data_IF_758050331351
#
_entry.id   IF_758050331351
#
_cell.length_a   1.000
_cell.length_b   1.000
_cell.length_c   1.000
_cell.angle_alpha   90.00
_cell.angle_beta   90.00
_cell.angle_gamma   90.00
#
_symmetry.space_group_name_H-M   'P 1'
#
loop_
_entity.id
_entity.type
_entity.pdbx_description
1 polymer ?
#
# COMPACT_ATOMS: atom_id res chain seq x y z
N UNK A 1 -10.03 14.51 -6.01
CA UNK A 1 -8.77 14.20 -6.83
C UNK A 1 -8.56 13.49 -7.51
N UNK A 2 -8.11 13.52 -8.66
CA UNK A 2 -7.86 12.49 -9.64
C UNK A 2 -6.22 12.15 -9.84
N UNK A 3 -6.16 10.70 -9.83
CA UNK A 3 -5.05 10.23 -9.98
C UNK A 3 -4.82 9.38 -11.18
N UNK A 4 -3.52 9.37 -12.30
CA UNK A 4 -3.87 8.80 -13.43
C UNK A 4 -2.53 7.48 -13.24
N UNK A 5 -3.16 6.15 -13.53
CA UNK A 5 -2.62 5.14 -13.49
C UNK A 5 -2.21 4.37 -15.22
N UNK A 6 -0.72 4.13 -15.58
CA UNK A 6 -0.64 3.85 -17.07
C UNK A 6 -0.15 2.25 -16.47
N UNK A 7 -0.78 1.55 -17.14
CA UNK A 7 -0.11 0.16 -17.24
C UNK A 7 1.57 0.05 -18.32
N UNK A 8 1.92 -0.66 -17.94
CA UNK A 8 3.52 -0.68 -18.65
C UNK A 8 3.31 -2.01 -19.61
N UNK A 9 2.67 -2.85 -19.05
CA UNK A 9 2.81 -3.68 -19.33
C UNK A 9 0.97 -4.44 -19.64
N UNK A 10 1.12 -5.51 -20.26
CA UNK A 10 -0.75 -5.95 -20.15
C UNK A 10 -0.95 -7.29 -19.27
N UNK A 11 -2.10 -6.95 -18.80
CA UNK A 11 -2.82 -7.42 -17.81
C UNK A 11 -2.01 -7.70 -16.24
N UNK A 12 -1.17 -7.04 -15.79
CA UNK A 12 -0.78 -6.35 -14.56
C UNK A 12 -1.70 -5.90 -13.87
N UNK A 13 -1.72 -6.50 -12.52
CA UNK A 13 -2.48 -6.42 -11.51
C UNK A 13 -2.35 -5.07 -11.06
N UNK A 14 -3.48 -4.07 -11.48
CA UNK A 14 -3.52 -2.71 -11.19
C UNK A 14 -3.54 -2.56 -9.75
N UNK A 15 -3.37 -1.04 -8.94
CA UNK A 15 -4.21 -0.36 -8.27
C UNK A 15 -5.52 -0.09 -7.94
N UNK A 16 -6.39 -0.18 -6.50
CA UNK A 16 -7.41 -0.43 -6.64
C UNK A 16 -8.30 0.24 -5.42
N UNK A 17 -8.92 0.60 -5.76
CA UNK A 17 -9.50 2.05 -4.31
C UNK A 17 -9.53 0.73 -2.78
N UNK A 18 -8.83 1.22 -1.84
CA UNK A 18 -9.00 0.33 -0.63
C UNK A 18 -10.15 0.86 -0.30
N UNK A 19 -11.10 -0.49 0.45
CA UNK A 19 -12.13 -0.59 0.82
C UNK A 19 -12.31 -0.36 2.40
N UNK A 20 -13.10 0.40 3.06
CA UNK A 20 -13.57 0.43 4.24
C UNK A 20 -13.72 -0.75 5.47
N UNK A 21 -14.14 -1.71 4.63
CA UNK A 21 -14.54 -2.89 5.27
C UNK A 21 -13.54 -3.82 5.25
N UNK A 22 -13.27 -4.13 6.76
CA UNK A 22 -12.16 -4.92 6.77
C UNK A 22 -12.24 -6.37 7.36
N UNK A 23 -13.83 -6.51 7.23
CA UNK A 23 -14.81 -7.89 8.34
C UNK A 23 -13.67 -8.99 7.27
N UNK A 24 -12.63 -9.87 8.59
CA UNK A 24 -13.07 -11.38 8.15
C UNK A 24 -14.51 -11.70 8.66
N UNK A 25 -14.93 -12.53 8.27
CA UNK A 25 -15.80 -13.29 8.77
C UNK A 25 -15.38 -13.70 10.02
N UNK A 26 -16.26 -12.75 11.41
CA UNK A 26 -15.83 -13.42 13.02
C UNK A 26 -15.95 -15.56 12.89
N UNK A 27 -15.02 -15.85 14.14
CA UNK A 27 -15.64 -16.86 14.24
C UNK A 27 -16.74 -17.19 14.89
N UNK A 28 -17.31 -18.42 14.41
CA UNK A 28 -18.92 -18.56 14.90
C UNK A 28 -18.58 -18.48 16.42
N UNK A 29 -19.99 -17.74 17.07
CA UNK A 29 -19.78 -18.01 18.29
C UNK A 29 -18.97 -16.46 19.34
N UNK A 30 -18.13 -15.94 18.45
CA UNK A 30 -17.43 -15.06 19.22
C UNK A 30 -18.27 -13.67 18.75
N UNK A 31 -18.36 -12.93 19.78
CA UNK A 31 -18.98 -11.64 18.84
C UNK A 31 -18.13 -10.57 18.23
N UNK A 32 -19.51 -9.29 17.68
CA UNK A 32 -18.29 -8.84 16.39
C UNK A 32 -17.17 -8.36 17.02
N UNK A 33 -15.97 -8.41 16.16
CA UNK A 33 -14.57 -7.68 16.71
C UNK A 33 -15.21 -5.77 16.43
N UNK A 34 -15.12 -5.28 17.66
CA UNK A 34 -15.74 -4.10 17.67
C UNK A 34 -14.24 -3.11 16.66
N UNK A 35 -14.60 -2.53 15.85
CA UNK A 35 -13.80 -1.59 14.75
C UNK A 35 -14.06 -0.18 15.05
N UNK A 36 -13.35 0.44 15.67
CA UNK A 36 -13.21 1.61 15.66
C UNK A 36 -13.25 3.01 14.23
N UNK A 37 -14.38 3.48 14.45
CA UNK A 37 -14.71 3.69 13.19
C UNK A 37 -13.86 4.69 12.25
N UNK A 38 -12.75 5.20 13.47
CA UNK A 38 -11.90 6.19 12.48
C UNK A 38 -10.94 5.18 12.22
N UNK A 39 -10.49 4.47 12.43
CA UNK A 39 -10.00 3.53 11.69
C UNK A 39 -10.12 2.35 10.64
N UNK A 40 -11.51 1.91 10.90
CA UNK A 40 -11.98 1.63 9.07
C UNK A 40 -12.16 2.88 8.43
N UNK A 41 -12.35 4.04 8.82
CA UNK A 41 -12.31 4.87 7.75
C UNK A 41 -10.98 5.35 7.41
N UNK A 42 -9.92 5.39 7.76
CA UNK A 42 -8.37 4.93 7.72
C UNK A 42 -8.51 4.17 6.83
N UNK A 43 -8.59 2.48 6.45
CA UNK A 43 -8.30 1.52 6.31
C UNK A 43 -8.94 1.96 4.58
N UNK A 44 -9.83 2.70 4.39
CA UNK A 44 -10.55 3.16 3.11
C UNK A 44 -9.95 4.27 2.39
N UNK A 45 -8.52 4.84 2.82
CA UNK A 45 -7.92 5.74 1.94
C UNK A 45 -7.04 5.10 1.36
N UNK A 46 -7.03 6.20 0.04
CA UNK A 46 -5.98 5.08 -1.41
C UNK A 46 -6.07 4.44 -1.93
N UNK A 47 -5.36 3.72 -2.29
CA UNK A 47 -5.56 2.44 -2.98
C UNK A 47 -4.62 1.42 -2.83
N UNK A 48 -4.97 0.18 -2.64
CA UNK A 48 -4.69 -1.29 -2.91
C UNK A 48 -3.49 -1.51 -3.76
N UNK A 49 -2.15 -1.69 -3.29
CA UNK A 49 -1.23 -2.17 -4.66
C UNK A 49 -1.41 -3.45 -4.54
N UNK A 50 -1.39 -4.11 -5.76
CA UNK A 50 -1.08 -5.53 -5.99
C UNK A 50 -0.02 -6.15 -6.20
N UNK A 51 0.50 -7.46 -5.31
CA UNK A 51 1.30 -7.97 -6.22
C UNK A 51 1.48 -8.41 -7.64
N UNK A 52 2.31 -8.31 -8.43
CA UNK A 52 2.07 -8.23 -10.17
C UNK A 52 2.53 -9.32 -10.67
N UNK A 53 3.28 -10.13 -9.68
CA UNK A 53 3.59 -11.82 -10.28
C UNK A 53 3.68 -12.44 -9.08
N UNK A 54 3.53 -13.87 -9.01
CA UNK A 54 4.07 -14.85 -8.27
C UNK A 54 5.73 -14.59 -7.42
N UNK A 55 5.93 -14.44 -6.38
CA UNK A 55 6.98 -14.54 -6.43
C UNK A 55 7.43 -15.10 -4.53
N UNK A 56 9.10 -15.22 -4.20
CA UNK A 56 8.99 -15.85 -2.74
C UNK A 56 10.70 -15.93 -2.59
N UNK A 57 11.12 -16.24 -1.05
CA UNK A 57 11.78 -16.46 -0.82
C UNK A 57 11.55 -18.16 0.09
N UNK A 58 12.02 -19.33 0.13
CA UNK A 58 12.04 -20.37 0.56
C UNK A 58 12.93 -21.74 0.61
N UNK A 59 12.64 -22.49 1.06
CA UNK A 59 13.72 -23.74 1.06
C UNK A 59 13.55 -24.14 -0.70
N UNK A 60 14.99 -24.66 -1.09
CA UNK A 60 14.85 -25.16 -2.42
C UNK A 60 14.06 -26.33 -3.01
N UNK A 61 13.59 -27.10 -1.21
CA UNK A 61 12.66 -28.24 -1.79
C UNK A 61 11.17 -27.23 -1.81
N UNK A 62 10.77 -26.33 -1.19
CA UNK A 62 9.71 -25.54 -1.01
C UNK A 62 9.38 -25.16 -2.60
N UNK A 63 10.43 -24.52 -3.52
CA UNK A 63 10.40 -24.05 -4.75
C UNK A 63 8.74 -24.27 -5.58
N UNK A 64 7.86 -23.83 -5.83
CA UNK A 64 6.81 -24.24 -6.82
C UNK A 64 7.01 -24.49 -7.82
N UNK A 65 6.43 -25.68 -8.41
CA UNK A 65 6.41 -26.54 -9.57
C UNK A 65 6.91 -25.31 -10.97
N UNK A 66 7.23 -25.17 -11.92
CA UNK A 66 7.80 -24.04 -13.01
C UNK A 66 8.15 -22.72 -12.44
N UNK A 67 8.53 -22.30 -10.91
CA UNK A 67 9.09 -21.24 -11.07
C UNK A 67 10.52 -21.14 -11.25
N UNK A 68 11.05 -20.01 -11.55
CA UNK A 68 12.65 -19.73 -11.92
C UNK A 68 13.03 -19.70 -10.59
N UNK A 69 13.85 -20.12 -10.08
CA UNK A 69 14.69 -19.89 -8.54
C UNK A 69 15.78 -19.23 -8.67
N UNK A 70 16.56 -18.49 -8.33
CA UNK A 70 17.41 -17.80 -7.97
C UNK A 70 18.14 -16.80 -6.92
N UNK A 71 19.46 -17.17 -6.94
CA UNK A 71 20.29 -16.37 -5.70
C UNK A 71 20.39 -15.07 -5.85
N UNK A 72 20.06 -14.05 -4.62
CA UNK A 72 20.82 -12.85 -4.72
C UNK A 72 22.21 -12.70 -5.23
N UNK A 73 22.49 -11.65 -5.81
CA UNK A 73 23.68 -11.20 -5.94
C UNK A 73 24.46 -11.56 -4.32
N UNK A 74 25.91 -11.48 -4.04
CA UNK A 74 26.70 -12.07 -3.21
C UNK A 74 26.58 -10.72 -2.21
N UNK A 75 26.25 -9.49 -2.40
CA UNK A 75 26.04 -8.52 -1.47
C UNK A 75 24.82 -8.23 -0.99
N UNK A 76 23.99 -8.92 -1.35
CA UNK A 76 22.05 -9.45 -0.82
C UNK A 76 22.26 -10.97 -0.27
N UNK A 77 23.40 -11.76 -0.54
CA UNK A 77 23.29 -12.78 0.19
C UNK A 77 23.60 -12.77 1.71
N UNK A 78 22.36 -13.40 2.31
CA UNK A 78 22.59 -13.86 4.16
C UNK A 78 23.40 -14.55 4.41
N UNK A 79 24.85 -14.43 4.85
CA UNK A 79 24.80 -15.66 5.34
C UNK A 79 24.41 -16.55 6.21
N UNK A 80 24.77 -17.43 5.93
CA UNK A 80 24.14 -18.92 6.47
C UNK A 80 22.46 -19.57 5.76
N UNK A 81 21.40 -17.93 5.16
CA UNK A 81 20.40 -18.32 4.87
C UNK A 81 20.48 -19.26 3.59
N UNK A 82 19.70 -20.68 3.67
CA UNK A 82 20.12 -21.70 2.79
C UNK A 82 18.51 -21.02 1.87
N UNK A 83 17.58 -20.23 1.85
CA UNK A 83 16.43 -20.35 0.99
C UNK A 83 17.30 -19.49 -0.32
N UNK A 84 15.94 -19.67 -1.17
CA UNK A 84 16.11 -19.03 -2.47
C UNK A 84 15.05 -18.22 -2.98
N UNK A 85 15.64 -17.19 -3.74
CA UNK A 85 14.28 -16.79 -4.16
C UNK A 85 13.81 -17.18 -5.30
N UNK A 86 12.32 -16.97 -5.47
CA UNK A 86 11.82 -17.71 -6.67
C UNK A 86 10.87 -16.75 -7.42
N UNK A 87 10.48 -16.66 -9.21
CA UNK A 87 9.56 -15.98 -9.57
C UNK A 87 8.74 -17.29 -10.64
N UNK A 88 7.55 -16.89 -10.76
CA UNK A 88 6.73 -17.39 -11.63
C UNK A 88 6.48 -16.65 -13.00
N UNK A 89 7.19 -17.22 -14.43
CA UNK A 89 7.07 -16.59 -15.51
C UNK A 89 5.04 -16.04 -15.50
N UNK A 90 4.58 -14.88 -16.18
CA UNK A 90 3.68 -14.40 -16.70
C UNK A 90 3.51 -13.96 -17.70
N UNK A 91 3.53 -15.02 -18.62
CA UNK A 91 3.25 -14.46 -20.24
C UNK A 91 2.66 -13.50 -20.59
N UNK A 92 1.24 -13.32 -19.77
CA UNK A 92 0.07 -12.44 -19.72
C UNK A 92 0.64 -10.99 -19.83
N UNK A 93 1.52 -10.73 -19.08
CA UNK A 93 1.86 -9.46 -18.27
C UNK A 93 3.16 -9.36 -18.70
N UNK A 94 3.61 -9.81 -19.79
CA UNK A 94 5.10 -9.84 -20.68
C UNK A 94 6.09 -10.11 -19.91
N UNK A 95 5.98 -11.15 -18.31
CA UNK A 95 6.88 -11.19 -17.43
C UNK A 95 7.93 -12.84 -17.13
N UNK A 96 9.13 -12.60 -17.50
CA UNK A 96 9.87 -13.89 -17.85
C UNK A 96 10.91 -13.54 -17.06
N UNK A 97 11.60 -15.01 -16.67
CA UNK A 97 12.70 -14.57 -15.97
C UNK A 97 13.23 -13.32 -15.38
N UNK A 98 12.05 -13.00 -14.20
CA UNK A 98 12.31 -11.91 -13.37
C UNK A 98 12.54 -10.36 -14.04
N UNK A 99 12.28 -10.32 -15.00
CA UNK A 99 11.92 -9.38 -16.11
C UNK A 99 10.47 -8.90 -16.90
N UNK A 100 9.99 -7.26 -16.49
CA UNK A 100 9.43 -7.13 -17.51
C UNK A 100 9.94 -6.58 -18.82
N UNK A 101 8.73 -6.75 -20.20
CA UNK A 101 8.95 -6.25 -21.48
C UNK A 101 8.72 -5.05 -21.50
N UNK A 102 8.66 -4.43 -21.28
CA UNK A 102 7.43 -3.00 -21.33
C UNK A 102 6.78 -2.99 -23.09
N UNK A 103 6.04 -1.94 -23.45
CA UNK A 103 5.60 -1.66 -24.56
C UNK A 103 6.68 -0.67 -25.15
N UNK A 104 6.62 -0.88 -26.35
CA UNK A 104 7.24 -0.17 -27.29
C UNK A 104 7.06 1.90 -27.19
N UNK A 105 8.37 2.02 -26.22
CA UNK A 105 8.09 3.70 -26.65
C UNK A 105 8.89 4.54 -27.56
N UNK A 106 7.77 4.64 -28.83
CA UNK A 106 8.20 5.21 -29.99
C UNK A 106 8.79 6.99 -29.65
N UNK A 107 10.23 7.16 -30.13
CA UNK A 107 10.43 8.54 -30.10
C UNK A 107 11.29 8.84 -31.60
N UNK A 108 11.72 9.84 -31.81
CA UNK A 108 12.49 10.69 -32.95
C UNK A 108 13.95 10.71 -32.80
N UNK A 109 14.91 10.10 -32.96
CA UNK A 109 16.23 10.23 -32.66
C UNK A 109 16.58 11.69 -33.46
N UNK A 110 18.05 12.18 -33.11
CA UNK A 110 18.31 13.37 -33.47
C UNK A 110 18.88 13.89 -35.02
N UNK A 111 18.09 12.68 -35.94
CA UNK A 111 18.44 12.80 -37.33
C UNK A 111 16.61 12.46 -37.63
N UNK A 112 15.59 12.96 -36.86
CA UNK A 112 14.31 12.60 -37.04
C UNK A 112 13.74 11.31 -37.62
N UNK A 113 14.80 10.83 -37.35
CA UNK A 113 13.90 8.86 -37.76
C UNK A 113 13.34 8.50 -36.59
N UNK A 114 12.05 7.66 -37.00
CA UNK A 114 11.51 7.02 -35.93
C UNK A 114 11.64 5.65 -35.70
N UNK A 115 12.22 5.82 -34.32
CA UNK A 115 12.90 4.86 -33.32
C UNK A 115 11.87 4.36 -32.02
N UNK A 116 11.76 2.83 -32.00
CA UNK A 116 11.76 3.08 -30.77
C UNK A 116 12.32 1.88 -29.87
N UNK A 117 12.57 1.91 -28.63
CA UNK A 117 12.85 1.38 -27.59
C UNK A 117 11.88 0.30 -27.28
N UNK A 118 12.20 -1.20 -26.42
CA UNK A 118 11.65 -1.95 -25.61
C UNK A 118 12.09 -1.70 -23.98
N UNK A 119 11.78 -1.09 -23.32
CA UNK A 119 12.71 -1.08 -22.21
C UNK A 119 12.51 -2.52 -21.46
N UNK A 120 13.27 -2.91 -20.70
CA UNK A 120 13.28 -4.20 -20.21
C UNK A 120 13.51 -3.93 -18.51
N UNK A 121 12.52 -4.55 -17.61
CA UNK A 121 12.67 -3.90 -16.71
C UNK A 121 12.92 -5.16 -15.24
N UNK A 122 13.64 -5.05 -14.07
CA UNK A 122 13.35 -6.13 -13.16
C UNK A 122 12.13 -6.22 -12.51
N UNK A 123 11.23 -7.34 -11.99
CA UNK A 123 10.17 -7.54 -11.31
C UNK A 123 11.16 -7.45 -9.89
N UNK A 124 12.12 -8.36 -9.33
CA UNK A 124 12.58 -8.44 -8.33
C UNK A 124 14.17 -7.69 -8.27
N UNK A 125 14.59 -6.84 -7.70
CA UNK A 125 16.11 -6.32 -7.35
C UNK A 125 16.65 -6.28 -6.17
N UNK A 126 17.76 -6.32 -5.98
CA UNK A 126 18.64 -6.06 -4.78
C UNK A 126 19.02 -4.94 -4.06
N UNK A 127 19.76 -4.92 -3.24
CA UNK A 127 20.48 -3.46 -2.67
C UNK A 127 22.11 -4.38 -2.89
N UNK A 128 23.04 -3.01 -2.89
CA UNK A 128 24.24 -3.85 -3.65
C UNK A 128 25.29 -3.40 -2.56
N UNK A 129 24.51 -3.38 -1.01
CA UNK A 129 25.05 -3.07 0.09
C UNK A 129 24.53 -4.22 1.04
N UNK A 130 25.81 -4.62 1.96
CA UNK A 130 25.44 -5.54 2.88
C UNK A 130 24.91 -5.47 4.46
N UNK A 131 24.85 -4.24 4.78
CA UNK A 131 23.80 -3.62 5.55
C UNK A 131 22.32 -3.49 5.36
N UNK A 132 22.00 -3.62 3.66
CA UNK A 132 21.15 -3.88 3.42
C UNK A 132 20.47 -4.97 2.52
N UNK A 133 21.03 -6.22 3.00
CA UNK A 133 21.19 -7.60 2.36
C UNK A 133 19.85 -8.33 2.94
N UNK A 134 18.93 -7.87 4.20
CA UNK A 134 17.92 -7.71 4.75
C UNK A 134 16.98 -7.21 3.65
N UNK A 135 16.83 -6.65 2.77
CA UNK A 135 16.12 -6.09 1.85
C UNK A 135 16.28 -6.30 0.35
N UNK A 136 15.18 -6.05 0.06
CA UNK A 136 14.60 -6.56 -1.58
C UNK A 136 13.85 -5.54 -2.22
N UNK A 137 13.66 -4.83 -3.45
CA UNK A 137 13.04 -4.21 -4.01
C UNK A 137 11.82 -5.32 -4.95
N UNK A 138 10.73 -4.82 -4.88
CA UNK A 138 9.56 -5.43 -5.72
C UNK A 138 9.59 -4.18 -6.89
N UNK A 139 9.39 -4.49 -8.25
CA UNK A 139 9.41 -3.16 -9.41
C UNK A 139 7.87 -3.25 -9.75
N UNK A 140 6.93 -2.65 -9.95
CA UNK A 140 5.69 -2.20 -10.23
C UNK A 140 6.06 -1.69 -11.78
N UNK A 141 4.95 -2.34 -12.58
CA UNK A 141 4.80 -2.58 -13.69
C UNK A 141 3.90 -1.38 -14.54
N UNK A 142 3.65 -0.38 -13.76
CA UNK A 142 3.00 0.39 -14.02
C UNK A 142 3.11 2.31 -13.68
N UNK A 143 3.22 3.07 -14.15
CA UNK A 143 3.01 4.61 -13.47
C UNK A 143 2.30 4.97 -12.49
N UNK A 144 2.08 5.88 -11.68
CA UNK A 144 0.92 6.55 -10.96
C UNK A 144 1.78 7.90 -11.52
N UNK A 145 0.36 8.63 -11.48
CA UNK A 145 1.00 10.05 -11.32
C UNK A 145 -0.38 11.04 -10.46
N UNK A 146 0.32 11.73 -9.82
CA UNK A 146 -0.61 12.85 -8.79
C UNK A 146 -1.18 14.17 -9.58
N UNK A 147 -1.74 14.97 -9.12
CA UNK A 147 -2.24 16.21 -9.17
C UNK A 147 -0.45 16.88 -8.59
N UNK A 148 -0.30 18.04 -8.93
CA UNK A 148 1.11 18.73 -8.71
C UNK A 148 0.47 18.96 -7.27
N UNK A 149 2.16 18.84 -6.83
CA UNK A 149 2.18 19.06 -4.95
C UNK A 149 1.50 18.55 -4.23
N UNK A 150 0.96 16.68 -4.51
CA UNK A 150 0.27 15.78 -3.95
C UNK A 150 1.37 14.46 -4.14
N UNK A 151 1.60 14.18 -2.51
CA UNK A 151 2.62 12.82 -2.64
C UNK A 151 1.85 11.51 -2.82
N UNK A 152 2.99 10.25 -3.11
CA UNK A 152 2.03 9.46 -2.64
C UNK A 152 3.07 8.71 -1.32
N UNK A 153 2.20 8.45 -0.35
CA UNK A 153 2.47 7.64 0.23
C UNK A 153 2.78 6.24 0.39
N UNK A 154 3.56 5.44 0.57
CA UNK A 154 3.40 3.98 0.00
C UNK A 154 4.04 3.31 1.43
N UNK A 155 3.29 2.55 2.14
CA UNK A 155 2.81 1.86 3.23
C UNK A 155 2.67 0.22 3.47
N UNK A 156 2.41 -0.50 4.64
CA UNK A 156 1.75 -1.38 4.87
C UNK A 156 0.20 -1.05 4.54
N UNK A 157 -0.59 -1.85 4.10
CA UNK A 157 -2.05 -2.03 4.35
C UNK A 157 -2.60 -2.20 5.81
N UNK A 158 -3.40 -0.69 5.54
CA UNK A 158 -3.93 -0.46 7.53
C UNK A 158 -4.90 -1.47 7.44
N UNK A 159 -4.83 -1.80 8.66
CA UNK A 159 -5.79 -2.75 9.18
C UNK A 159 -5.96 -4.26 8.61
N UNK A 160 -5.49 -4.23 6.74
CA UNK A 160 -5.26 -6.16 6.51
C UNK A 160 -4.05 -6.63 6.85
N UNK A 161 -4.26 -7.96 6.88
CA UNK A 161 -2.95 -8.87 7.04
C UNK A 161 -2.50 -8.86 5.51
N UNK A 162 -1.02 -8.90 5.90
CA UNK A 162 0.26 -8.72 4.53
C UNK A 162 0.85 -9.67 4.98
N UNK A 163 1.13 -10.60 3.29
CA UNK A 163 2.34 -11.46 2.92
C UNK A 163 3.58 -11.02 3.27
N UNK A 164 4.03 -10.11 3.43
CA UNK A 164 5.43 -9.82 3.16
C UNK A 164 5.16 -7.97 3.48
N UNK A 165 6.48 -7.93 4.56
CA UNK A 165 6.84 -6.61 5.41
C UNK A 165 7.34 -5.74 4.68
N UNK A 166 7.41 -4.16 4.56
CA UNK A 166 7.75 -3.50 3.56
C UNK A 166 8.46 -2.41 4.46
N UNK A 167 9.12 -1.37 3.71
CA UNK A 167 9.65 -0.17 4.55
C UNK A 167 8.78 0.81 3.88
N UNK A 168 8.32 1.65 4.52
CA UNK A 168 7.40 2.96 4.46
C UNK A 168 8.10 4.32 3.38
N UNK A 169 7.92 4.61 2.14
CA UNK A 169 8.13 6.11 1.47
C UNK A 169 7.22 6.85 0.61
N UNK A 170 7.91 7.49 0.28
CA UNK A 170 7.22 8.99 0.25
C UNK A 170 7.68 9.12 -1.27
N UNK A 171 6.86 9.25 -2.07
CA UNK A 171 7.08 9.68 -3.54
C UNK A 171 6.55 10.87 -4.16
N UNK A 172 7.36 11.35 -4.79
CA UNK A 172 7.29 12.47 -5.38
C UNK A 172 6.39 11.77 -6.74
N UNK A 173 5.05 11.50 -7.12
CA UNK A 173 4.65 10.99 -8.12
C UNK A 173 4.06 12.16 -9.27
N UNK A 174 4.28 13.09 -8.78
CA UNK A 174 3.86 14.47 -9.58
C UNK A 174 4.64 14.73 -11.06
N UNK A 175 5.85 14.28 -10.51
CA UNK A 175 6.95 14.91 -11.59
C UNK A 175 7.75 13.32 -11.88
N UNK A 176 7.84 12.58 -10.47
CA UNK A 176 9.17 11.35 -10.40
C UNK A 176 8.51 10.46 -11.78
N UNK A 177 9.39 9.95 -13.11
CA UNK A 177 8.76 9.79 -14.37
C UNK A 177 9.12 7.73 -14.41
N UNK A 178 9.88 7.65 -13.45
CA UNK A 178 10.09 5.77 -13.43
C UNK A 178 9.21 5.15 -12.28
N UNK A 179 8.73 3.95 -12.81
CA UNK A 179 7.66 3.11 -11.59
C UNK A 179 8.13 2.94 -10.34
N UNK A 180 7.48 3.14 -9.55
CA UNK A 180 7.72 3.13 -7.94
C UNK A 180 8.29 1.58 -7.65
N UNK A 181 9.54 1.59 -6.93
CA UNK A 181 9.99 0.40 -6.36
C UNK A 181 9.18 0.19 -5.07
N UNK A 182 8.61 -0.96 -4.63
CA UNK A 182 8.64 -1.42 -2.94
C UNK A 182 9.55 -1.55 -2.38
N UNK A 183 10.46 -1.38 -1.35
CA UNK A 183 11.15 -2.44 -0.45
C UNK A 183 10.47 -2.51 0.51
N UNK A 184 10.93 -4.42 -0.19
CA UNK A 184 10.54 -5.31 1.02
C UNK A 184 11.49 -5.87 1.68
N UNK A 185 11.00 -6.08 3.16
CA UNK A 185 11.58 -6.84 4.45
C UNK A 185 11.81 -8.34 4.16
N UNK A 186 12.91 -9.00 3.60
CA UNK A 186 13.08 -10.45 4.36
C UNK A 186 12.96 -10.73 5.28
N UNK A 187 11.92 -11.77 5.30
CA UNK A 187 11.66 -12.53 6.69
C UNK A 187 13.05 -13.02 7.50
N UNK A 188 13.20 -13.23 8.35
CA UNK A 188 14.11 -13.50 9.46
C UNK A 188 14.38 -14.99 8.81
N UNK A 189 12.69 -15.54 9.26
CA UNK A 189 12.83 -17.27 9.89
C UNK A 189 11.78 -17.66 8.64
N UNK A 190 11.58 -18.60 8.32
CA UNK A 190 10.37 -19.15 7.85
C UNK A 190 10.40 -18.82 5.65
N UNK A 191 9.34 -19.16 5.32
CA UNK A 191 9.29 -19.22 3.81
C UNK A 191 8.11 -18.06 3.12
N UNK A 192 8.56 -17.44 2.40
CA UNK A 192 7.76 -15.96 2.18
C UNK A 192 7.66 -16.46 0.44
N UNK A 193 5.95 -16.77 0.81
CA UNK A 193 4.82 -17.27 -0.71
C UNK A 193 4.07 -15.60 -0.80
N UNK A 194 3.91 -15.13 -1.96
CA UNK A 194 3.21 -14.14 -2.99
C UNK A 194 2.92 -14.10 -4.37
N UNK A 195 1.34 -14.31 -4.35
CA UNK A 195 1.16 -14.94 -5.58
C UNK A 195 0.15 -13.36 -6.04
N UNK A 196 0.26 -13.67 -7.71
CA UNK A 196 -0.07 -12.09 -7.95
C UNK A 196 -1.95 -11.63 -7.58
N UNK A 197 -1.58 -10.46 -7.31
CA UNK A 197 -2.76 -9.90 -7.22
C UNK A 197 -2.94 -9.76 -5.67
N UNK A 198 -1.79 -10.31 -4.65
CA UNK A 198 -2.33 -10.39 -3.07
C UNK A 198 -1.57 -8.89 -2.89
N UNK A 199 -2.52 -8.46 -2.17
CA UNK A 199 -2.08 -6.83 -1.47
C UNK A 199 -1.03 -6.48 -0.79
N UNK A 200 0.19 -6.00 -1.76
CA UNK A 200 1.42 -5.99 -1.04
C UNK A 200 1.45 -5.20 -0.30
N UNK A 201 0.83 -3.61 -0.72
CA UNK A 201 0.96 -2.26 0.20
C UNK A 201 -0.12 -1.44 -0.42
N UNK A 202 0.16 -0.28 0.97
CA UNK A 202 -1.31 0.58 0.14
C UNK A 202 -0.48 2.10 0.00
N UNK A 203 -1.08 2.55 -0.82
CA UNK A 203 -0.81 4.09 -1.35
C UNK A 203 -2.12 5.12 -0.87
N UNK A 204 -1.48 5.90 0.23
CA UNK A 204 -2.19 7.17 0.64
C UNK A 204 -1.24 8.52 0.01
N UNK A 205 -2.59 9.44 -0.54
CA UNK A 205 -2.36 10.92 -0.99
C UNK A 205 -2.27 11.90 0.32
N UNK A 206 -0.91 12.43 0.26
CA UNK A 206 -0.50 13.24 1.25
C UNK A 206 -0.35 14.98 0.41
N UNK A 207 -1.11 15.70 0.70
CA UNK A 207 -1.23 17.42 0.27
C UNK A 207 0.41 17.39 0.67
N UNK A 208 1.39 18.11 -0.29
CA UNK A 208 2.79 18.51 0.17
C UNK A 208 2.88 19.64 1.42
N UNK A 209 1.89 20.53 1.18
CA UNK A 209 1.47 21.65 2.21
C UNK A 209 1.56 21.16 3.57
N UNK A 210 1.09 19.81 3.58
CA UNK A 210 0.75 19.43 4.51
C UNK A 210 2.06 18.61 5.50
N UNK A 211 2.77 18.15 4.83
CA UNK A 211 4.57 18.02 5.32
C UNK A 211 5.00 18.07 6.55
N UNK A 212 4.76 19.53 6.54
CA UNK A 212 5.72 20.03 7.72
C UNK A 212 4.21 20.50 8.67
N UNK A 213 4.41 19.42 10.03
CA UNK A 213 3.39 20.41 11.01
C UNK A 213 4.36 20.53 12.06
N UNK A 214 4.05 21.83 12.43
CA UNK A 214 4.73 22.54 13.15
C UNK A 214 3.82 22.72 14.30
N UNK A 215 4.23 21.77 15.62
CA UNK A 215 3.18 21.28 16.40
C UNK A 215 3.06 22.82 17.63
N UNK A 216 1.99 22.80 17.83
CA UNK A 216 1.54 24.31 18.70
C UNK A 216 1.70 23.00 20.11
N UNK A 217 2.28 23.61 20.94
CA UNK A 217 2.25 23.44 22.31
C UNK A 217 1.60 24.23 23.12
N UNK A 218 0.03 24.04 23.72
CA UNK A 218 -0.44 24.49 24.18
C UNK A 218 -0.33 25.21 25.85
N UNK A 219 0.19 26.09 26.56
CA UNK A 219 0.02 26.15 27.73
C UNK A 219 -1.08 25.85 28.39
N UNK A 220 -1.11 25.26 29.57
CA UNK A 220 -2.24 24.07 30.24
C UNK A 220 -2.74 25.28 30.86
N UNK A 221 -2.68 26.36 31.23
CA UNK A 221 -3.58 27.15 31.57
C UNK A 221 -4.06 28.26 30.50
N UNK A 222 -3.82 27.67 29.36
CA UNK A 222 -4.10 28.69 27.73
C UNK A 222 -5.77 28.82 27.59
N UNK A 223 -6.18 29.48 27.37
CA UNK A 223 -7.89 29.82 26.62
C UNK A 223 -8.40 28.38 26.08
N UNK A 224 -7.45 27.66 25.13
CA UNK A 224 -7.73 26.90 23.77
C UNK A 224 -7.34 25.89 25.06
N UNK A 225 -6.49 25.54 25.46
CA UNK A 225 -6.36 24.15 26.56
C UNK A 225 -7.14 24.16 27.26
N UNK A 226 -7.88 24.93 27.51
CA UNK A 226 -8.99 24.76 28.29
C UNK A 226 -10.79 24.33 27.79
N UNK A 227 -10.25 25.03 26.46
CA UNK A 227 -11.71 24.40 25.60
C UNK A 227 -11.41 23.19 25.60
N UNK A 228 -10.54 22.43 24.83
CA UNK A 228 -9.73 21.48 24.67
C UNK A 228 -9.87 20.11 25.47
N UNK A 229 -9.56 20.72 27.09
CA UNK A 229 -10.13 19.98 28.42
C UNK A 229 -12.27 19.88 28.63
N UNK A 230 -11.99 20.90 28.26
CA UNK A 230 -13.63 20.65 28.55
C UNK A 230 -14.40 20.23 27.43
N UNK A 231 -13.74 20.07 25.74
CA UNK A 231 -14.28 19.18 25.26
C UNK A 231 -14.10 17.67 25.43
N UNK A 232 -13.03 16.85 25.85
CA UNK A 232 -12.48 15.88 26.22
C UNK A 232 -13.56 15.11 27.97
N UNK A 233 -13.89 16.48 28.68
CA UNK A 233 -14.63 16.20 30.03
C UNK A 233 -15.94 15.90 29.00
N UNK A 234 -16.59 16.91 28.32
CA UNK A 234 -17.86 16.24 27.69
C UNK A 234 -18.43 15.25 26.99
N UNK A 235 -17.25 14.76 26.69
CA UNK A 235 -17.18 13.30 26.03
C UNK A 235 -16.47 12.35 26.67
N UNK A 236 -16.01 12.39 28.31
CA UNK A 236 -16.21 11.10 29.28
C UNK A 236 -17.89 11.31 29.92
N UNK A 237 -18.26 12.29 29.73
CA UNK A 237 -19.60 12.49 30.49
C UNK A 237 -20.84 11.81 29.36
N UNK A 238 -20.62 12.29 28.12
CA UNK A 238 -21.48 11.64 27.22
C UNK A 238 -21.09 10.22 26.77
N UNK A 239 -20.10 9.67 26.92
CA UNK A 239 -19.78 8.21 26.54
C UNK A 239 -20.06 7.26 28.31
N UNK A 240 -20.09 8.31 29.46
CA UNK A 240 -20.19 6.95 30.53
C UNK A 240 -21.97 6.86 30.70
N UNK A 241 -22.70 7.96 29.72
CA UNK A 241 -24.50 7.56 30.10
C UNK A 241 -24.38 7.24 28.86
N UNK A 242 -23.86 7.17 27.51
CA UNK A 242 -23.68 5.73 26.60
C UNK A 242 -22.77 5.54 26.18
N UNK A 243 -21.92 3.98 25.96
CA UNK A 243 -20.85 3.54 25.44
C UNK A 243 -20.91 3.51 24.23
N UNK A 244 -22.32 3.65 23.26
CA UNK A 244 -22.81 3.97 22.02
C UNK A 244 -22.56 4.90 21.56
N UNK A 245 -22.08 6.31 22.12
CA UNK A 245 -22.93 7.55 21.79
C UNK A 245 -21.42 8.15 20.88
N UNK A 246 -20.18 7.26 20.91
CA UNK A 246 -18.92 7.61 20.19
C UNK A 246 -19.24 6.88 18.66
N UNK A 247 -20.27 5.74 18.60
CA UNK A 247 -20.14 5.32 17.55
C UNK A 247 -21.19 6.32 16.43
N UNK A 248 -22.31 6.93 17.26
CA UNK A 248 -23.12 7.90 16.71
C UNK A 248 -22.14 8.70 16.06
N UNK A 249 -21.41 9.86 16.84
CA UNK A 249 -20.98 10.97 16.72
C UNK A 249 -19.86 10.51 15.11
N UNK A 250 -18.94 9.47 15.33
CA UNK A 250 -17.72 8.81 14.53
C UNK A 250 -19.14 8.65 13.12
N UNK A 251 -20.09 8.56 12.90
CA UNK A 251 -21.31 8.15 12.06
C UNK A 251 -21.74 9.62 11.14
N UNK A 252 -21.65 10.08 12.30
CA UNK A 252 -22.19 11.40 11.85
C UNK A 252 -21.49 12.54 11.10
N UNK A 253 -19.92 12.75 11.81
CA UNK A 253 -18.81 13.23 11.01
C UNK A 253 -18.23 12.80 9.65
N UNK A 254 -18.82 11.55 9.48
CA UNK A 254 -18.42 10.97 8.42
C UNK A 254 -19.15 10.96 7.11
N UNK A 255 -20.36 11.28 7.18
CA UNK A 255 -21.31 11.51 6.51
C UNK A 255 -21.92 10.38 6.18
N UNK A 256 -22.01 9.24 6.87
CA UNK A 256 -22.80 8.11 6.68
C UNK A 256 -24.02 8.12 7.37
N UNK A 257 -24.45 9.28 8.24
CA UNK A 257 -26.01 9.27 8.16
C UNK A 257 -26.65 10.36 7.02
N UNK A 258 -26.99 9.10 6.06
CA UNK A 258 -28.24 9.65 5.49
C UNK A 258 -29.18 9.55 6.17
N UNK A 259 -29.73 11.10 6.72
CA UNK A 259 -30.71 10.81 7.91
C UNK A 259 -32.13 10.14 7.04
N UNK A 260 -32.38 9.16 7.23
CA UNK A 260 -33.95 8.62 7.16
C UNK A 260 -34.87 9.90 7.85
N UNK A 261 -34.76 10.59 6.81
CA UNK A 261 -36.40 11.66 6.91
C UNK A 261 -37.24 10.40 7.33
N UNK A 262 -37.73 10.70 8.28
CA UNK A 262 -39.31 10.60 9.39
C UNK A 262 -40.24 11.05 8.05
N UNK A 263 -41.04 9.55 7.10
CA UNK A 263 -42.30 10.09 6.54
C UNK A 263 -42.39 8.43 7.37
N UNK A 264 -43.62 8.79 8.09
CA UNK A 264 -44.69 10.18 8.50
C UNK A 264 -45.65 9.35 9.08
N UNK A 265 -46.20 10.40 10.07
CA UNK A 265 -47.42 10.09 10.87
C UNK A 265 -48.64 10.53 9.45
N UNK A 266 -49.29 9.68 9.58
CA UNK A 266 -50.46 9.78 8.85
C UNK A 266 -52.11 9.03 9.58
N UNK A 267 -53.02 9.84 9.70
CA UNK A 267 -53.83 9.51 10.78
C UNK A 267 -54.35 7.90 10.10
#
# INVERSE_FOLDING_TARGET
MQVLILPLVPDAPLPRRAQAASRSPGRPGYGVQEQCLPFTAAAGLGLLVPAPFDFGLCLPAEVPPLARAFRPPPAADVAGDRRTFYVCDRPSSRFTGNAFTFDALPFDDEQGQRREIRPVHPGLSFFDREDQAHLFKLHLPWLLRTPPQVDSFFGQPINRPVPVAMHVGLVETDWYAHPVNLVLLRPAEGSLHVRAGDTVAQVNFVARAARRVDPEILPRDGSTAHVLHNELLQWHIAHGRDRSAYRRLARSEQGRLVEAQSNGAGP
#
